data_IF_462152806354
#
_entry.id   IF_462152806354
#
_cell.length_a   1.000
_cell.length_b   1.000
_cell.length_c   1.000
_cell.angle_alpha   90.00
_cell.angle_beta   90.00
_cell.angle_gamma   90.00
#
_symmetry.space_group_name_H-M   'P 1'
#
loop_
_entity.id
_entity.type
_entity.pdbx_description
1 polymer ?
#
# COMPACT_ATOMS: atom_id res chain seq x y z
N UNK A 1 -21.67 -31.05 16.91
CA UNK A 1 -21.83 -32.82 17.13
C UNK A 1 -21.23 -33.07 15.71
N UNK A 2 -19.94 -34.02 15.92
CA UNK A 2 -18.94 -34.39 14.87
C UNK A 2 -19.80 -34.86 13.66
N UNK A 3 -19.40 -34.61 12.20
CA UNK A 3 -19.33 -35.35 11.15
C UNK A 3 -18.17 -35.25 10.61
N UNK A 4 -17.15 -35.49 10.78
CA UNK A 4 -15.60 -35.95 9.83
C UNK A 4 -16.01 -36.78 8.68
N UNK A 5 -16.17 -36.17 7.67
CA UNK A 5 -15.98 -37.68 6.44
C UNK A 5 -14.74 -37.37 5.99
N UNK A 6 -14.02 -38.62 6.52
CA UNK A 6 -12.29 -39.04 6.10
C UNK A 6 -13.53 -39.66 4.54
N UNK A 7 -12.47 -39.00 3.96
CA UNK A 7 -12.41 -39.72 2.39
C UNK A 7 -11.03 -40.21 2.33
N UNK A 8 -10.89 -41.76 3.00
CA UNK A 8 -9.53 -42.04 2.76
C UNK A 8 -9.61 -42.76 1.55
N UNK A 9 -8.86 -41.80 0.09
CA UNK A 9 -8.67 -42.32 -0.62
C UNK A 9 -7.06 -43.49 -1.07
N UNK A 10 -8.05 -44.72 -0.84
CA UNK A 10 -7.11 -46.27 -1.04
C UNK A 10 -6.47 -46.36 -2.22
N UNK A 11 -5.32 -45.61 -2.31
CA UNK A 11 -4.93 -46.18 -3.74
C UNK A 11 -4.54 -47.40 -3.14
N UNK A 12 -4.73 -48.40 -3.68
CA UNK A 12 -4.95 -49.85 -3.88
C UNK A 12 -3.72 -49.93 -4.96
N UNK A 13 -2.33 -49.69 -4.38
CA UNK A 13 -1.24 -50.43 -4.93
C UNK A 13 -1.09 -52.04 -5.31
N UNK A 14 -1.79 -52.33 -6.16
CA UNK A 14 -1.68 -53.79 -6.64
C UNK A 14 -0.23 -54.10 -6.87
N UNK A 15 0.69 -54.30 -5.94
CA UNK A 15 1.59 -54.86 -6.18
C UNK A 15 1.45 -56.43 -6.15
N UNK A 16 1.83 -56.90 -7.49
CA UNK A 16 2.66 -58.19 -8.07
C UNK A 16 3.58 -58.70 -8.11
N UNK A 17 3.57 -58.85 -6.64
CA UNK A 17 4.71 -60.03 -6.61
C UNK A 17 4.58 -60.99 -7.86
N UNK A 18 5.23 -60.88 -8.40
CA UNK A 18 5.49 -61.90 -9.88
C UNK A 18 7.03 -61.97 -9.10
N UNK A 19 6.44 -63.74 -8.56
CA UNK A 19 7.92 -64.88 -8.44
C UNK A 19 9.04 -64.96 -9.64
N UNK A 20 10.29 -64.39 -9.31
CA UNK A 20 10.66 -63.98 -10.69
C UNK A 20 11.32 -65.51 -11.24
N UNK A 21 10.25 -65.96 -11.88
CA UNK A 21 10.75 -66.85 -13.52
C UNK A 21 11.98 -66.34 -14.09
N UNK A 22 13.42 -66.51 -14.41
CA UNK A 22 14.33 -66.28 -15.28
C UNK A 22 13.87 -66.30 -16.34
N UNK A 23 12.57 -66.06 -17.31
CA UNK A 23 12.60 -65.27 -18.92
C UNK A 23 13.52 -64.75 -19.14
N UNK A 24 14.85 -64.82 -20.28
CA UNK A 24 15.06 -64.06 -20.88
C UNK A 24 14.60 -63.61 -21.66
N UNK A 25 13.76 -61.76 -21.18
CA UNK A 25 12.77 -61.08 -21.69
C UNK A 25 13.19 -60.43 -22.75
N UNK A 26 12.87 -60.94 -24.11
CA UNK A 26 13.48 -59.83 -25.18
C UNK A 26 13.64 -58.82 -25.04
N UNK A 27 14.73 -58.11 -26.08
CA UNK A 27 14.89 -56.67 -25.90
C UNK A 27 14.23 -56.02 -25.87
N UNK A 28 12.79 -56.39 -26.81
CA UNK A 28 11.77 -55.42 -27.21
C UNK A 28 10.62 -55.37 -25.67
N UNK A 29 10.60 -57.00 -25.09
CA UNK A 29 9.65 -56.62 -23.58
C UNK A 29 10.29 -55.42 -22.64
N UNK A 30 11.55 -55.65 -22.63
CA UNK A 30 12.11 -54.66 -21.88
C UNK A 30 12.26 -53.40 -21.78
N UNK A 31 12.74 -52.91 -23.23
CA UNK A 31 12.40 -51.47 -24.35
C UNK A 31 10.79 -51.46 -23.93
N UNK A 32 9.58 -51.87 -23.56
CA UNK A 32 8.47 -51.50 -23.85
C UNK A 32 7.78 -51.77 -22.16
N UNK A 33 8.15 -52.37 -21.62
CA UNK A 33 8.33 -52.50 -20.05
C UNK A 33 8.76 -51.06 -19.61
N UNK A 34 10.18 -50.77 -19.95
CA UNK A 34 10.51 -49.43 -19.23
C UNK A 34 9.31 -48.28 -19.82
N UNK A 35 9.16 -48.14 -21.17
CA UNK A 35 8.15 -47.33 -21.58
C UNK A 35 6.93 -47.10 -20.85
N UNK A 36 6.54 -48.13 -20.82
CA UNK A 36 4.98 -47.85 -19.75
C UNK A 36 5.54 -47.64 -18.31
N UNK A 37 6.45 -47.95 -17.58
CA UNK A 37 6.73 -47.21 -16.36
C UNK A 37 7.03 -45.77 -16.41
N UNK A 38 7.65 -45.55 -17.47
CA UNK A 38 7.91 -44.13 -17.83
C UNK A 38 6.89 -43.71 -17.46
N UNK A 39 6.06 -43.47 -18.62
CA UNK A 39 4.16 -42.75 -18.88
C UNK A 39 3.47 -42.81 -17.88
N UNK A 40 3.56 -44.31 -16.75
CA UNK A 40 2.97 -44.60 -15.43
C UNK A 40 3.23 -43.17 -14.83
N UNK A 41 4.83 -43.73 -14.35
CA UNK A 41 5.11 -41.94 -13.39
C UNK A 41 5.19 -40.46 -14.10
N UNK A 42 5.40 -40.30 -15.10
CA UNK A 42 4.89 -39.36 -15.63
C UNK A 42 3.70 -38.77 -14.92
N UNK A 43 2.71 -39.75 -15.63
CA UNK A 43 1.33 -39.42 -15.44
C UNK A 43 0.89 -39.22 -14.05
N UNK A 44 1.65 -40.28 -13.07
CA UNK A 44 1.56 -39.68 -11.24
C UNK A 44 2.29 -38.56 -10.85
N UNK A 45 3.71 -38.35 -11.73
CA UNK A 45 3.95 -36.98 -11.50
C UNK A 45 3.27 -35.51 -11.59
N UNK A 46 2.36 -35.78 -12.85
CA UNK A 46 1.46 -34.53 -13.14
C UNK A 46 -0.35 -34.59 -12.66
N UNK A 47 -0.07 -35.40 -11.45
CA UNK A 47 -1.30 -35.78 -10.63
C UNK A 47 -1.36 -35.73 -9.60
N UNK A 48 0.19 -35.24 -8.85
CA UNK A 48 0.87 -35.29 -7.99
C UNK A 48 -0.40 -34.15 -7.14
N UNK A 49 -0.31 -34.33 -6.00
CA UNK A 49 -1.92 -33.28 -5.08
C UNK A 49 -1.15 -33.08 -3.85
N UNK A 50 -0.07 -33.92 -3.49
CA UNK A 50 0.89 -33.60 -1.87
C UNK A 50 1.75 -34.04 -2.06
N UNK A 51 2.92 -32.96 -1.20
CA UNK A 51 4.28 -33.31 -1.22
C UNK A 51 4.90 -34.61 -0.95
N UNK A 52 3.94 -35.34 -0.54
CA UNK A 52 3.88 -36.34 0.55
C UNK A 52 4.11 -37.22 -1.00
N UNK A 53 3.20 -37.30 -1.97
CA UNK A 53 2.91 -37.64 -3.42
C UNK A 53 4.12 -37.81 -4.06
N UNK A 54 4.89 -36.36 -3.71
CA UNK A 54 5.97 -36.30 -5.20
C UNK A 54 6.91 -36.63 -3.89
N UNK A 55 7.65 -36.59 -3.15
CA UNK A 55 8.80 -37.58 -2.76
C UNK A 55 8.60 -38.80 -2.77
N UNK A 56 7.52 -39.83 -2.69
CA UNK A 56 7.46 -41.18 -3.03
C UNK A 56 7.42 -40.97 -4.50
N UNK A 57 7.72 -40.43 -4.95
CA UNK A 57 7.42 -40.51 -6.97
C UNK A 57 9.33 -40.27 -6.90
N UNK A 58 9.93 -39.21 -6.85
CA UNK A 58 11.57 -39.68 -6.62
C UNK A 58 11.71 -40.58 -5.97
N UNK A 59 11.76 -41.23 -5.11
CA UNK A 59 12.15 -42.45 -4.66
C UNK A 59 11.63 -43.51 -6.04
N UNK A 60 10.72 -43.51 -6.57
CA UNK A 60 10.25 -44.27 -7.66
C UNK A 60 10.66 -44.54 -8.99
N UNK A 61 11.24 -42.96 -9.24
CA UNK A 61 12.05 -42.49 -10.37
C UNK A 61 13.30 -43.39 -9.89
N UNK A 62 14.24 -43.29 -8.94
CA UNK A 62 15.27 -43.85 -8.11
C UNK A 62 15.00 -45.27 -8.67
N UNK A 63 13.60 -45.91 -8.07
CA UNK A 63 13.69 -47.12 -8.76
C UNK A 63 13.96 -47.60 -10.52
N UNK A 64 12.90 -47.01 -10.88
CA UNK A 64 13.33 -46.72 -12.09
C UNK A 64 14.39 -46.86 -12.95
N UNK A 65 15.36 -45.82 -12.58
CA UNK A 65 16.43 -46.37 -12.99
C UNK A 65 17.59 -47.37 -12.36
N UNK A 66 17.46 -47.85 -11.43
CA UNK A 66 18.05 -48.86 -10.84
C UNK A 66 17.83 -49.87 -11.19
N UNK A 67 16.33 -50.13 -11.50
CA UNK A 67 15.99 -51.78 -12.56
C UNK A 67 16.53 -51.61 -14.25
N UNK A 68 16.34 -50.40 -14.85
CA UNK A 68 16.65 -50.56 -16.02
C UNK A 68 18.14 -50.42 -16.30
N UNK A 69 19.41 -50.21 -15.56
CA UNK A 69 20.77 -49.62 -15.51
C UNK A 69 21.62 -50.56 -16.29
N UNK A 70 21.34 -51.44 -16.19
CA UNK A 70 22.25 -52.59 -16.52
C UNK A 70 21.47 -53.13 -18.16
N UNK A 71 20.25 -52.22 -18.54
CA UNK A 71 19.93 -52.39 -19.98
C UNK A 71 19.87 -50.93 -20.82
N UNK A 72 20.78 -50.13 -20.31
CA UNK A 72 20.78 -48.27 -20.72
C UNK A 72 21.42 -48.70 -22.27
N UNK A 73 22.22 -49.68 -22.86
CA UNK A 73 22.58 -49.18 -24.33
C UNK A 73 21.50 -49.28 -24.99
N UNK A 74 20.12 -50.40 -24.70
CA UNK A 74 19.29 -51.14 -25.35
C UNK A 74 18.37 -49.79 -25.40
N UNK A 75 18.21 -49.81 -24.02
CA UNK A 75 16.83 -48.20 -24.13
C UNK A 75 17.29 -47.02 -25.02
N UNK A 76 18.79 -46.34 -24.76
CA UNK A 76 19.16 -45.43 -25.74
C UNK A 76 18.94 -45.81 -27.14
N UNK A 77 19.30 -46.95 -27.73
CA UNK A 77 18.71 -47.04 -29.17
C UNK A 77 17.37 -46.78 -29.20
N UNK A 78 16.28 -47.21 -28.59
CA UNK A 78 14.88 -47.35 -28.67
C UNK A 78 14.37 -45.49 -28.46
N UNK A 79 15.38 -44.57 -27.34
CA UNK A 79 14.78 -43.32 -27.38
C UNK A 79 15.59 -42.32 -28.20
N UNK A 80 15.95 -42.42 -28.92
CA UNK A 80 17.21 -41.87 -30.01
C UNK A 80 16.17 -40.68 -30.30
N UNK A 81 16.44 -39.29 -30.34
CA UNK A 81 18.07 -38.92 -30.37
C UNK A 81 18.15 -38.61 -28.79
N UNK A 82 17.18 -38.82 -27.81
CA UNK A 82 16.85 -38.70 -26.15
C UNK A 82 17.90 -40.05 -26.26
N UNK A 83 18.49 -39.90 -24.67
CA UNK A 83 18.93 -41.16 -23.72
C UNK A 83 18.14 -41.77 -22.65
N UNK A 84 18.45 -42.67 -22.38
CA UNK A 84 18.09 -43.51 -20.91
C UNK A 84 18.50 -41.99 -19.98
N UNK A 85 19.72 -41.67 -19.31
CA UNK A 85 19.72 -40.54 -18.73
C UNK A 85 19.37 -39.37 -18.54
N UNK A 86 19.18 -39.23 -19.90
CA UNK A 86 18.37 -37.45 -20.27
C UNK A 86 17.09 -37.92 -19.69
N UNK A 87 16.49 -39.21 -20.01
CA UNK A 87 15.16 -39.43 -20.12
C UNK A 87 14.85 -39.17 -18.05
N UNK A 88 15.53 -39.94 -17.52
CA UNK A 88 15.36 -40.48 -15.93
C UNK A 88 15.73 -38.86 -15.71
N UNK A 89 16.63 -37.76 -15.97
CA UNK A 89 17.13 -36.62 -15.76
C UNK A 89 16.04 -35.73 -15.53
N UNK A 90 15.22 -36.07 -16.91
CA UNK A 90 13.83 -35.11 -16.92
C UNK A 90 12.74 -35.25 -16.16
N UNK A 91 12.41 -36.81 -15.74
CA UNK A 91 11.32 -37.06 -14.54
C UNK A 91 12.00 -36.70 -13.03
N UNK A 92 13.24 -36.60 -13.08
CA UNK A 92 13.69 -36.17 -11.91
C UNK A 92 13.72 -34.68 -11.74
N UNK A 93 13.79 -34.35 -12.83
CA UNK A 93 13.38 -32.09 -12.90
C UNK A 93 11.76 -32.16 -12.61
N UNK A 94 11.05 -33.49 -13.23
CA UNK A 94 9.63 -32.82 -13.14
C UNK A 94 9.00 -33.13 -11.80
N UNK A 95 9.75 -34.31 -10.93
CA UNK A 95 9.23 -34.33 -9.89
C UNK A 95 9.90 -32.94 -8.85
N UNK A 96 11.11 -32.81 -9.21
CA UNK A 96 11.64 -31.43 -8.05
C UNK A 96 11.02 -30.10 -8.38
N UNK A 97 10.40 -30.29 -10.21
CA UNK A 97 9.44 -28.79 -10.00
C UNK A 97 8.13 -29.16 -9.59
N UNK A 98 7.35 -30.22 -9.47
CA UNK A 98 6.13 -30.69 -9.20
C UNK A 98 6.07 -30.46 -7.74
N UNK A 99 6.84 -30.99 -6.92
CA UNK A 99 7.60 -30.40 -5.32
C UNK A 99 7.71 -29.04 -4.96
N UNK A 100 8.40 -28.57 -5.82
CA UNK A 100 8.52 -26.98 -5.83
C UNK A 100 7.05 -26.19 -5.77
N UNK A 101 6.13 -26.51 -6.66
CA UNK A 101 5.21 -26.28 -7.30
C UNK A 101 4.01 -26.22 -5.90
N UNK A 102 4.04 -27.60 -5.57
CA UNK A 102 3.44 -27.84 -4.55
C UNK A 102 3.51 -27.55 -2.91
N UNK A 103 5.31 -27.03 -2.70
CA UNK A 103 5.89 -26.41 -1.30
C UNK A 103 4.60 -24.83 -1.34
N UNK A 104 4.94 -24.04 -2.27
CA UNK A 104 4.34 -23.20 -3.09
C UNK A 104 2.79 -23.11 -2.51
N UNK A 105 2.06 -23.98 -2.52
CA UNK A 105 0.77 -23.99 -2.64
C UNK A 105 0.38 -24.37 -1.24
N UNK A 106 1.02 -25.04 -0.68
CA UNK A 106 0.82 -25.31 0.80
C UNK A 106 1.28 -24.09 1.70
N UNK A 107 2.27 -23.29 1.74
CA UNK A 107 2.56 -22.39 1.62
C UNK A 107 2.04 -21.14 1.53
N UNK A 108 1.49 -21.15 0.66
CA UNK A 108 0.16 -19.83 0.02
C UNK A 108 -1.32 -20.32 0.99
N UNK A 109 -1.23 -21.74 0.68
CA UNK A 109 -2.51 -22.04 1.83
C UNK A 109 -3.10 -21.80 3.19
N UNK A 110 -1.85 -21.76 4.27
CA UNK A 110 -1.48 -21.60 5.29
C UNK A 110 -1.62 -20.27 5.33
N UNK A 111 -0.93 -19.37 4.44
CA UNK A 111 -0.78 -17.86 4.82
C UNK A 111 -2.15 -16.76 4.36
N UNK A 112 -3.00 -18.11 3.66
CA UNK A 112 -4.62 -17.23 2.96
C UNK A 112 -5.31 -17.73 4.65
N UNK A 113 -5.03 -18.72 5.06
CA UNK A 113 -5.76 -19.04 6.29
C UNK A 113 -5.24 -18.18 7.73
N UNK A 114 -4.39 -17.72 7.63
CA UNK A 114 -3.80 -16.63 8.81
C UNK A 114 -4.47 -15.55 8.20
N UNK A 115 -4.58 -14.87 6.93
CA UNK A 115 -5.02 -13.70 6.40
C UNK A 115 -6.56 -13.49 6.86
N UNK A 116 -7.68 -14.86 6.80
CA UNK A 116 -8.71 -15.13 7.10
C UNK A 116 -8.99 -15.05 8.33
N UNK A 117 -8.01 -15.61 9.34
CA UNK A 117 -8.28 -15.35 10.24
C UNK A 117 -7.98 -13.64 11.26
N UNK A 118 -6.97 -12.95 10.26
CA UNK A 118 -6.75 -11.46 10.43
C UNK A 118 -8.20 -10.67 10.49
N UNK A 119 -8.44 -10.74 9.08
CA UNK A 119 -9.75 -10.04 8.72
C UNK A 119 -10.84 -10.44 9.40
N UNK A 120 -11.04 -11.27 10.06
CA UNK A 120 -11.93 -12.02 11.32
C UNK A 120 -11.73 -10.88 12.54
N UNK A 121 -10.43 -10.87 12.76
CA UNK A 121 -10.08 -9.90 13.95
C UNK A 121 -10.40 -8.66 13.69
N UNK A 122 -10.02 -8.26 12.51
CA UNK A 122 -10.38 -7.13 12.07
C UNK A 122 -11.86 -6.53 11.90
N UNK A 123 -12.59 -7.62 11.76
CA UNK A 123 -14.11 -6.98 11.31
C UNK A 123 -14.55 -6.67 12.89
N UNK A 124 -14.26 -7.79 13.75
CA UNK A 124 -14.66 -7.70 15.16
C UNK A 124 -14.20 -6.41 15.96
N UNK A 125 -12.83 -6.13 15.38
CA UNK A 125 -12.85 -4.44 15.77
C UNK A 125 -12.70 -3.52 15.55
N UNK A 126 -13.51 -3.37 14.51
CA UNK A 126 -14.28 -2.41 13.70
C UNK A 126 -15.86 -2.26 13.94
N UNK A 127 -16.48 -3.78 14.41
CA UNK A 127 -17.76 -3.68 14.85
C UNK A 127 -17.54 -2.69 16.47
N UNK A 128 -16.57 -3.10 17.11
CA UNK A 128 -16.31 -2.41 18.52
C UNK A 128 -16.28 -1.48 18.26
N UNK A 129 -14.99 -0.66 17.35
CA UNK A 129 -15.00 0.66 17.23
C UNK A 129 -15.93 1.63 17.11
N UNK A 130 -17.17 1.08 15.65
CA UNK A 130 -18.07 1.87 15.71
C UNK A 130 -19.43 1.67 16.64
N UNK A 131 -19.30 0.56 17.50
CA UNK A 131 -20.15 1.04 18.96
C UNK A 131 -20.03 1.89 19.58
N UNK A 132 -18.80 2.02 20.05
CA UNK A 132 -17.70 2.57 20.38
C UNK A 132 -17.83 4.81 20.12
N UNK A 133 -17.92 4.64 18.32
CA UNK A 133 -17.96 5.86 18.24
C UNK A 133 -19.88 6.49 18.06
N UNK A 134 -20.41 5.42 17.75
CA UNK A 134 -21.73 5.58 17.99
C UNK A 134 -22.39 5.86 19.43
N UNK A 135 -21.61 5.44 20.66
CA UNK A 135 -21.77 5.96 21.97
C UNK A 135 -21.35 7.54 21.98
N UNK A 136 -19.85 7.63 21.46
CA UNK A 136 -19.42 9.40 21.63
C UNK A 136 -20.61 9.68 20.81
N UNK A 137 -21.02 9.58 19.52
CA UNK A 137 -21.78 10.36 18.75
C UNK A 137 -23.13 10.58 19.97
N UNK A 138 -23.81 9.94 20.51
CA UNK A 138 -24.65 9.71 20.94
C UNK A 138 -24.62 10.89 22.48
N UNK A 139 -23.33 10.65 22.76
CA UNK A 139 -22.94 11.70 24.15
C UNK A 139 -22.73 13.18 23.41
N UNK A 140 -22.13 13.21 22.59
CA UNK A 140 -21.45 14.39 22.22
C UNK A 140 -23.23 15.33 21.48
N UNK A 141 -24.07 14.34 21.39
CA UNK A 141 -25.30 15.42 20.79
C UNK A 141 -26.07 15.58 22.37
N UNK A 142 -26.23 14.88 23.47
CA UNK A 142 -26.84 14.64 24.67
C UNK A 142 -25.55 16.11 25.47
N UNK A 143 -24.60 15.89 24.91
CA UNK A 143 -23.84 17.50 26.38
C UNK A 143 -23.61 18.62 25.52
N UNK A 144 -24.12 18.75 24.35
CA UNK A 144 -24.83 20.25 24.07
C UNK A 144 -24.80 21.32 25.32
N UNK A 145 -24.71 20.75 26.50
CA UNK A 145 -24.22 21.61 27.65
C UNK A 145 -23.15 22.25 28.64
N UNK A 146 -21.99 21.58 28.06
CA UNK A 146 -20.39 21.85 28.56
C UNK A 146 -19.72 21.56 27.61
N UNK A 147 -18.71 22.91 27.31
CA UNK A 147 -18.06 23.02 26.43
C UNK A 147 -16.45 22.36 26.93
N UNK A 148 -16.07 22.00 27.99
CA UNK A 148 -14.90 21.26 28.48
C UNK A 148 -15.56 19.88 28.43
N UNK A 149 -16.36 19.34 28.51
CA UNK A 149 -16.38 17.63 28.12
C UNK A 149 -16.97 17.57 26.39
N UNK A 150 -17.40 18.34 25.65
CA UNK A 150 -17.55 18.07 24.12
C UNK A 150 -16.26 18.62 23.78
N UNK A 151 -15.13 19.29 23.66
CA UNK A 151 -13.87 18.84 23.75
C UNK A 151 -12.81 17.71 23.48
N UNK A 152 -13.30 17.13 24.81
CA UNK A 152 -12.47 15.82 25.13
C UNK A 152 -13.06 14.87 24.53
N UNK A 153 -14.67 14.78 24.36
CA UNK A 153 -15.53 13.87 23.58
C UNK A 153 -15.31 13.81 21.99
N UNK A 154 -14.98 15.31 21.87
CA UNK A 154 -14.59 15.21 19.96
C UNK A 154 -13.28 14.66 20.24
N UNK A 155 -12.36 15.11 21.02
CA UNK A 155 -10.90 14.19 20.35
C UNK A 155 -10.83 12.77 20.83
N UNK A 156 -11.67 12.26 21.25
CA UNK A 156 -11.66 10.37 21.45
C UNK A 156 -12.37 10.30 20.18
N UNK A 157 -13.35 10.88 19.77
CA UNK A 157 -14.21 10.63 18.25
C UNK A 157 -12.94 10.63 17.35
N UNK A 158 -12.26 11.92 17.17
CA UNK A 158 -11.19 12.02 16.06
C UNK A 158 -9.95 11.12 16.42
N UNK A 159 -9.74 10.19 17.48
CA UNK A 159 -9.05 9.23 17.81
C UNK A 159 -9.44 8.02 16.98
N UNK A 160 -10.78 7.47 17.40
CA UNK A 160 -11.48 6.24 16.70
C UNK A 160 -11.70 6.60 15.25
N UNK A 161 -12.29 7.71 14.53
CA UNK A 161 -11.90 7.18 13.65
C UNK A 161 -10.48 7.42 13.26
N UNK A 162 -9.42 7.63 13.20
CA UNK A 162 -8.19 7.28 12.97
C UNK A 162 -7.64 6.31 12.92
N UNK A 163 -8.18 5.76 13.94
CA UNK A 163 -7.26 4.38 14.09
C UNK A 163 -8.35 3.42 13.59
N UNK A 164 -9.98 3.44 12.79
CA UNK A 164 -10.73 2.73 12.09
C UNK A 164 -9.79 2.76 10.47
N UNK A 165 -9.33 4.17 10.47
CA UNK A 165 -9.21 4.29 9.01
C UNK A 165 -7.46 3.80 8.63
N UNK A 166 -7.01 4.09 9.16
CA UNK A 166 -5.31 3.30 9.23
C UNK A 166 -5.59 1.50 9.05
N UNK A 167 -6.95 1.26 10.40
CA UNK A 167 -7.00 -0.27 10.52
C UNK A 167 -7.23 -0.83 8.37
N UNK A 168 -8.48 -0.21 8.29
CA UNK A 168 -8.80 -0.26 6.88
C UNK A 168 -7.42 -0.71 6.39
N UNK A 169 -6.58 0.69 5.89
CA UNK A 169 -5.71 0.59 5.21
C UNK A 169 -4.46 -0.33 5.69
N UNK A 170 -4.47 -1.24 6.41
CA UNK A 170 -3.64 -2.16 6.79
C UNK A 170 -3.79 -3.36 5.83
N UNK A 171 -5.48 -3.61 6.45
CA UNK A 171 -6.47 -4.68 5.97
C UNK A 171 -6.13 -4.68 4.35
N UNK A 172 -6.25 -3.35 3.73
CA UNK A 172 -5.98 -3.50 2.04
C UNK A 172 -4.77 -3.98 1.88
N UNK A 173 -3.90 -3.36 2.62
CA UNK A 173 -2.47 -3.44 2.13
C UNK A 173 -1.90 -5.20 2.32
N UNK A 174 -2.77 -5.81 3.45
CA UNK A 174 -2.24 -7.32 3.78
C UNK A 174 -3.12 -7.82 2.44
N UNK A 175 -4.57 -7.69 2.08
CA UNK A 175 -5.19 -8.69 0.82
C UNK A 175 -4.44 -8.53 -0.43
N UNK A 176 -3.85 -7.18 -0.51
CA UNK A 176 -2.80 -6.82 -1.74
C UNK A 176 -1.66 -7.72 -1.84
N UNK A 177 -1.07 -7.40 -0.66
CA UNK A 177 0.38 -8.69 -0.66
C UNK A 177 -0.02 -10.09 -0.80
N UNK A 178 -1.28 -10.85 -0.24
CA UNK A 178 -1.50 -11.84 -0.58
C UNK A 178 -1.97 -12.33 -1.74
N UNK A 179 -2.63 -11.25 -2.21
CA UNK A 179 -3.09 -11.46 -4.07
C UNK A 179 -1.77 -11.52 -4.79
N UNK A 180 -0.80 -10.90 -4.71
CA UNK A 180 0.50 -10.64 -5.52
C UNK A 180 1.54 -11.94 -5.79
N UNK A 181 1.20 -12.20 -4.29
CA UNK A 181 2.38 -13.57 -4.31
C UNK A 181 1.81 -14.76 -5.05
N UNK A 182 -0.13 -14.78 -4.34
CA UNK A 182 -0.29 -15.91 -5.43
C UNK A 182 -0.46 -15.47 -6.75
N UNK A 183 -0.17 -14.18 -7.41
CA UNK A 183 0.13 -14.11 -8.92
C UNK A 183 1.24 -14.24 -9.29
N UNK A 184 2.21 -14.11 -8.82
CA UNK A 184 4.11 -14.81 -9.19
C UNK A 184 3.91 -16.30 -8.87
N UNK A 185 2.90 -17.20 -8.68
CA UNK A 185 3.63 -18.50 -8.56
C UNK A 185 3.03 -19.38 -9.92
N UNK A 186 4.26 -20.11 -10.51
CA UNK A 186 3.78 -20.58 -11.61
C UNK A 186 2.62 -21.52 -11.24
N UNK A 187 2.14 -21.60 -11.98
CA UNK A 187 0.99 -22.96 -11.90
C UNK A 187 0.02 -22.63 -11.25
N UNK A 188 -0.08 -21.31 -10.57
CA UNK A 188 -1.81 -20.72 -10.01
C UNK A 188 -2.41 -21.20 -10.69
N UNK A 189 -3.70 -22.19 -11.18
CA UNK A 189 -4.69 -22.17 -11.53
C UNK A 189 -5.63 -21.47 -10.70
N UNK A 190 -6.81 -20.98 -11.34
CA UNK A 190 -7.93 -20.24 -10.96
C UNK A 190 -8.86 -21.01 -9.91
N UNK A 191 -8.70 -22.93 -9.92
CA UNK A 191 -8.89 -23.37 -9.53
C UNK A 191 -8.48 -23.55 -7.56
N UNK A 192 -6.98 -23.36 -7.52
CA UNK A 192 -6.65 -23.30 -6.14
C UNK A 192 -7.19 -21.75 -5.04
N UNK A 193 -7.08 -20.74 -6.14
CA UNK A 193 -7.57 -19.32 -5.78
C UNK A 193 -9.45 -19.79 -5.15
N UNK A 194 -9.61 -20.43 -5.94
CA UNK A 194 -11.46 -21.00 -5.45
C UNK A 194 -11.66 -21.81 -4.69
N UNK A 195 -10.51 -22.60 -4.35
CA UNK A 195 -10.59 -23.96 -3.11
C UNK A 195 -10.07 -22.44 -1.88
N UNK A 196 -9.07 -22.27 -2.09
CA UNK A 196 -8.87 -20.95 -0.83
C UNK A 196 -10.24 -20.29 -0.03
N UNK A 197 -10.93 -20.13 -1.25
CA UNK A 197 -12.09 -19.18 -0.73
C UNK A 197 -13.13 -19.67 -0.45
N UNK A 198 -13.75 -21.20 -0.68
CA UNK A 198 -14.78 -22.23 -0.45
C UNK A 198 -14.23 -22.42 1.20
N UNK A 199 -13.66 -21.87 2.07
CA UNK A 199 -13.18 -22.02 3.20
C UNK A 199 -14.15 -20.58 4.08
N UNK A 200 -13.96 -19.77 3.40
CA UNK A 200 -15.03 -18.71 3.70
C UNK A 200 -16.57 -18.31 3.69
N UNK A 201 -16.95 -19.21 5.48
CA UNK A 201 -18.46 -18.74 5.68
C UNK A 201 -17.99 -17.43 6.59
N UNK A 202 -17.77 -16.63 6.21
CA UNK A 202 -17.81 -15.13 6.61
C UNK A 202 -18.34 -14.04 6.12
N UNK A 203 -18.52 -13.06 6.53
CA UNK A 203 -19.09 -11.41 5.77
C UNK A 203 -18.25 -11.37 4.53
N UNK A 204 -18.84 -11.05 3.75
CA UNK A 204 -17.88 -10.34 2.20
C UNK A 204 -17.08 -9.13 2.68
N UNK A 205 -15.81 -9.64 2.21
CA UNK A 205 -14.73 -8.37 2.71
C UNK A 205 -15.25 -7.33 1.46
N UNK A 206 -15.94 -7.59 0.56
CA UNK A 206 -16.53 -6.07 -0.45
C UNK A 206 -17.77 -5.09 0.25
N UNK A 207 -18.41 -6.32 1.09
CA UNK A 207 -19.53 -5.36 1.78
C UNK A 207 -18.73 -4.61 2.66
N UNK A 208 -17.73 -4.94 3.44
CA UNK A 208 -17.27 -4.68 4.81
C UNK A 208 -16.81 -2.98 4.07
N UNK A 209 -15.85 -3.18 3.23
CA UNK A 209 -15.02 -2.25 2.15
C UNK A 209 -16.17 -1.14 2.17
N UNK A 210 -17.29 -1.96 1.24
CA UNK A 210 -18.52 -0.85 0.95
C UNK A 210 -19.09 -0.07 2.15
N UNK A 211 -18.90 -0.28 3.08
CA UNK A 211 -19.68 -0.08 4.98
C UNK A 211 -18.40 1.03 5.17
N UNK A 212 -17.71 0.90 5.02
CA UNK A 212 -16.58 1.98 5.60
C UNK A 212 -16.05 2.54 5.29
N UNK A 213 -16.00 2.68 3.64
CA UNK A 213 -16.29 4.29 3.03
C UNK A 213 -18.03 5.05 3.02
N UNK A 214 -18.69 4.49 2.97
CA UNK A 214 -19.92 4.86 3.18
C UNK A 214 -19.80 5.80 4.59
N UNK A 215 -19.21 4.75 5.46
CA UNK A 215 -19.28 5.54 6.77
C UNK A 215 -18.40 7.05 6.94
N UNK A 216 -17.60 6.81 6.22
CA UNK A 216 -16.39 7.70 6.04
C UNK A 216 -17.23 9.16 5.46
N UNK A 217 -18.08 8.45 4.04
CA UNK A 217 -18.87 9.65 3.69
C UNK A 217 -19.34 10.51 4.69
N UNK A 218 -20.18 9.93 5.15
CA UNK A 218 -21.54 10.19 6.10
C UNK A 218 -20.78 10.98 6.93
N UNK A 219 -19.80 11.15 7.74
CA UNK A 219 -18.70 11.52 8.68
C UNK A 219 -18.68 13.15 8.21
N UNK A 220 -17.77 12.71 6.77
CA UNK A 220 -17.94 14.05 6.38
C UNK A 220 -18.90 15.03 5.69
N UNK A 221 -19.88 14.80 5.62
CA UNK A 221 -21.21 15.15 5.70
C UNK A 221 -21.90 15.71 6.86
N UNK A 222 -22.01 15.19 7.75
CA UNK A 222 -22.58 15.53 9.11
C UNK A 222 -21.35 16.93 9.38
N UNK A 223 -20.21 17.13 8.62
CA UNK A 223 -19.68 18.36 8.97
C UNK A 223 -19.13 18.73 10.53
N UNK A 224 -18.10 18.34 11.20
CA UNK A 224 -17.51 19.12 12.22
C UNK A 224 -17.11 20.33 12.57
N UNK A 225 -17.34 21.02 13.17
CA UNK A 225 -17.00 22.71 13.31
C UNK A 225 -15.80 22.54 13.81
N UNK A 226 -15.20 20.79 14.45
CA UNK A 226 -14.34 21.15 15.45
C UNK A 226 -12.95 19.87 15.33
N UNK A 227 -13.34 19.59 13.74
CA UNK A 227 -11.88 19.18 13.11
C UNK A 227 -11.24 20.32 12.18
N UNK A 228 -10.00 19.86 12.57
CA UNK A 228 -8.35 20.91 12.30
C UNK A 228 -8.31 20.43 11.00
N UNK A 229 -7.63 21.27 10.14
CA UNK A 229 -7.60 21.04 8.58
C UNK A 229 -6.34 19.56 9.02
N UNK A 230 -5.45 19.54 9.83
CA UNK A 230 -5.13 18.12 10.07
C UNK A 230 -5.69 17.27 9.56
N UNK A 231 -6.67 17.08 10.41
CA UNK A 231 -7.50 15.99 10.36
C UNK A 231 -8.25 15.79 9.20
N UNK A 232 -8.62 16.71 8.59
CA UNK A 232 -9.05 16.54 6.79
C UNK A 232 -7.96 16.12 6.13
N UNK A 233 -6.68 17.24 6.09
CA UNK A 233 -5.20 16.40 5.60
C UNK A 233 -5.52 14.76 5.59
N UNK A 234 -5.24 14.33 6.81
CA UNK A 234 -4.57 13.05 7.12
C UNK A 234 -6.55 12.06 6.22
N UNK A 235 -7.09 12.55 6.13
CA UNK A 235 -8.97 11.78 5.81
C UNK A 235 -8.43 11.55 4.75
N UNK A 236 -7.90 13.25 3.87
CA UNK A 236 -7.65 13.32 2.20
C UNK A 236 -6.22 12.35 2.09
N UNK A 237 -4.92 11.85 2.79
CA UNK A 237 -4.40 10.59 2.69
C UNK A 237 -5.10 9.76 2.63
N UNK A 238 -5.89 9.15 3.56
CA UNK A 238 -6.02 7.67 4.21
C UNK A 238 -7.22 7.50 2.78
N UNK A 239 -7.93 8.17 2.67
CA UNK A 239 -8.90 8.25 1.03
C UNK A 239 -7.79 7.93 -0.01
N UNK A 240 -6.87 8.45 -0.43
CA UNK A 240 -5.88 8.46 -1.65
C UNK A 240 -5.28 7.02 -1.75
N UNK A 241 -4.98 6.91 -0.53
CA UNK A 241 -4.16 5.60 -0.20
C UNK A 241 -5.04 4.42 -0.61
N UNK A 242 -6.45 4.21 0.00
CA UNK A 242 -7.37 3.27 0.06
C UNK A 242 -7.41 3.09 -1.60
N UNK A 243 -8.01 4.14 -2.29
CA UNK A 243 -8.59 4.76 -3.77
C UNK A 243 -7.58 3.94 -4.68
N UNK A 244 -5.75 4.53 -4.67
CA UNK A 244 -4.50 3.81 -5.07
C UNK A 244 -4.27 2.66 -4.72
N UNK A 245 -5.17 1.55 -3.57
CA UNK A 245 -4.79 0.21 -3.23
C UNK A 245 -5.75 -0.15 -4.23
N UNK A 246 -7.50 0.20 -3.90
CA UNK A 246 -8.20 -0.14 -5.06
C UNK A 246 -7.87 -0.28 -6.40
N UNK A 247 -7.35 0.44 -7.02
CA UNK A 247 -7.61 0.60 -8.09
C UNK A 247 -6.72 -0.38 -8.67
N UNK A 248 -5.31 -0.75 -7.93
CA UNK A 248 -4.00 -2.20 -8.23
C UNK A 248 -5.01 -3.08 -8.41
N UNK A 249 -5.98 -3.40 -7.15
CA UNK A 249 -6.33 -4.71 -6.49
C UNK A 249 -7.67 -5.23 -6.97
N UNK A 250 -8.71 -3.64 -7.21
CA UNK A 250 -10.57 -4.29 -7.07
C UNK A 250 -10.77 -4.55 -7.92
N UNK A 251 -10.24 -4.73 -9.19
CA UNK A 251 -10.84 -6.02 -10.33
C UNK A 251 -10.85 -7.21 -9.67
N UNK A 252 -10.11 -7.39 -9.30
CA UNK A 252 -9.44 -9.35 -8.33
C UNK A 252 -10.34 -9.34 -7.37
N UNK A 253 -10.13 -8.46 -6.49
CA UNK A 253 -11.09 -8.55 -5.19
C UNK A 253 -12.60 -8.96 -5.72
N UNK A 254 -12.98 -7.84 -6.13
CA UNK A 254 -14.33 -7.95 -6.91
C UNK A 254 -14.60 -9.88 -7.40
N UNK A 255 -13.34 -10.36 -8.37
CA UNK A 255 -13.78 -11.45 -9.30
C UNK A 255 -13.69 -12.38 -7.81
N UNK A 256 -12.83 -12.20 -6.89
CA UNK A 256 -12.75 -13.47 -5.75
C UNK A 256 -14.08 -13.31 -5.28
N UNK A 257 -14.12 -12.20 -4.17
CA UNK A 257 -15.04 -12.24 -3.52
C UNK A 257 -17.12 -11.98 -3.81
N UNK A 258 -17.15 -11.08 -5.30
CA UNK A 258 -18.20 -11.10 -5.65
C UNK A 258 -18.74 -12.13 -6.37
N UNK A 259 -18.33 -13.40 -6.97
CA UNK A 259 -18.35 -14.30 -7.77
C UNK A 259 -19.32 -13.76 -8.89
N UNK A 260 -20.42 -14.26 -9.13
CA UNK A 260 -21.30 -13.63 -10.50
C UNK A 260 -22.21 -11.95 -10.42
N UNK A 261 -21.82 -11.46 -9.41
CA UNK A 261 -21.79 -9.99 -8.92
C UNK A 261 -21.12 -9.10 -8.79
N UNK A 262 -19.37 -9.36 -9.56
CA UNK A 262 -18.58 -9.15 -9.23
C UNK A 262 -18.30 -7.84 -10.02
N UNK A 263 -18.56 -7.46 -11.03
CA UNK A 263 -18.97 -5.93 -11.54
C UNK A 263 -19.69 -4.96 -11.19
N UNK A 264 -21.08 -5.39 -10.74
CA UNK A 264 -21.57 -4.50 -9.87
C UNK A 264 -21.07 -3.97 -8.39
N UNK A 265 -20.40 -4.92 -7.88
CA UNK A 265 -19.33 -4.58 -6.38
C UNK A 265 -18.09 -3.59 -7.00
N UNK A 266 -17.44 -3.72 -8.04
CA UNK A 266 -16.45 -2.95 -8.41
C UNK A 266 -16.86 -1.41 -9.00
N UNK A 267 -17.99 -1.25 -9.73
CA UNK A 267 -18.52 0.02 -9.73
C UNK A 267 -19.34 0.63 -8.80
N UNK A 268 -19.72 -0.36 -8.26
CA UNK A 268 -20.11 0.22 -6.46
C UNK A 268 -19.05 0.79 -5.44
N UNK A 269 -18.61 -0.23 -5.65
CA UNK A 269 -17.01 0.20 -4.83
C UNK A 269 -16.22 1.65 -5.47
N UNK A 270 -16.25 1.72 -6.77
CA UNK A 270 -15.59 3.08 -7.37
C UNK A 270 -16.73 3.99 -7.57
N UNK A 271 -18.18 4.34 -7.27
CA UNK A 271 -18.66 4.98 -7.32
C UNK A 271 -18.63 5.63 -5.88
N UNK A 272 -18.44 4.86 -4.68
CA UNK A 272 -18.25 5.29 -3.66
C UNK A 272 -17.14 5.99 -3.11
N UNK A 273 -15.57 5.52 -3.74
CA UNK A 273 -14.80 6.16 -3.63
C UNK A 273 -14.38 7.67 -4.37
N UNK A 274 -14.95 7.78 -5.62
CA UNK A 274 -14.68 8.99 -6.63
C UNK A 274 -15.89 9.66 -5.19
N UNK A 275 -17.45 9.48 -4.74
CA UNK A 275 -18.16 10.27 -3.71
C UNK A 275 -17.22 10.70 -2.35
N UNK A 276 -16.58 9.69 -2.06
CA UNK A 276 -15.40 9.90 -0.95
C UNK A 276 -14.52 10.92 -1.27
N UNK A 277 -13.89 11.00 -2.52
CA UNK A 277 -13.14 11.88 -3.05
C UNK A 277 -13.09 13.15 -2.82
N UNK A 278 -14.48 13.43 -3.41
CA UNK A 278 -15.22 14.40 -3.75
C UNK A 278 -15.45 15.22 -2.28
N UNK A 279 -15.77 14.12 -1.11
CA UNK A 279 -16.47 15.03 -0.04
C UNK A 279 -15.21 15.44 0.88
N UNK A 280 -13.94 14.37 1.21
CA UNK A 280 -12.77 14.85 1.43
C UNK A 280 -12.22 15.69 0.81
N UNK A 281 -11.66 15.96 -0.56
CA UNK A 281 -11.53 17.16 -1.47
C UNK A 281 -11.91 18.36 -0.60
N UNK A 282 -13.01 18.38 -0.86
CA UNK A 282 -14.08 19.84 -0.54
C UNK A 282 -13.53 20.07 0.58
N UNK A 283 -14.08 19.74 1.59
CA UNK A 283 -13.44 19.72 3.34
C UNK A 283 -12.18 20.27 3.74
N UNK A 284 -11.24 19.69 2.42
CA UNK A 284 -9.90 19.88 3.24
C UNK A 284 -9.10 21.24 2.47
N UNK A 285 -10.23 21.96 1.29
CA UNK A 285 -9.65 22.98 0.77
C UNK A 285 -10.34 23.90 1.61
N UNK A 286 -11.50 23.63 2.01
CA UNK A 286 -12.45 25.09 3.19
C UNK A 286 -11.61 25.08 3.87
N UNK A 287 -10.99 23.77 4.55
CA UNK A 287 -10.17 24.25 5.85
C UNK A 287 -9.28 24.69 5.83
N UNK A 288 -8.30 24.62 4.71
CA UNK A 288 -7.09 25.17 4.25
C UNK A 288 -7.42 26.50 3.98
N UNK A 289 -8.07 27.16 3.35
CA UNK A 289 -8.86 28.54 3.48
C UNK A 289 -9.26 29.14 4.58
N UNK A 290 -10.21 28.55 5.38
CA UNK A 290 -10.17 28.57 6.60
C UNK A 290 -9.01 28.83 7.90
N UNK A 291 -7.90 28.14 7.90
CA UNK A 291 -6.71 28.44 8.42
C UNK A 291 -5.79 29.38 7.81
N UNK A 292 -5.76 29.78 6.58
CA UNK A 292 -5.21 30.95 5.98
C UNK A 292 -5.58 32.34 6.52
N UNK A 293 -7.46 32.31 6.10
CA UNK A 293 -7.82 33.08 7.14
C UNK A 293 -7.59 33.80 8.42
N UNK A 294 -7.82 32.47 9.20
CA UNK A 294 -7.58 32.90 10.69
C UNK A 294 -5.79 33.35 11.10
N UNK A 295 -5.17 33.28 10.08
CA UNK A 295 -3.71 33.53 9.79
C UNK A 295 -3.41 35.19 9.38
N UNK A 296 -4.37 35.71 9.42
CA UNK A 296 -4.64 36.65 8.08
C UNK A 296 -3.16 36.97 7.13
N UNK A 297 -3.69 35.58 6.33
CA UNK A 297 -3.12 35.30 4.60
C UNK A 297 -3.82 34.89 3.96
N UNK A 298 -3.82 36.09 2.83
CA UNK A 298 -4.90 35.78 1.92
C UNK A 298 -3.96 35.81 0.36
N UNK A 299 -4.29 34.53 -0.16
CA UNK A 299 -3.59 33.78 -1.44
C UNK A 299 -4.36 33.67 -2.53
N UNK A 300 -5.70 34.38 -2.06
CA UNK A 300 -6.56 34.24 -3.41
C UNK A 300 -7.16 32.87 -3.03
N UNK A 301 -8.15 32.86 -4.29
CA UNK A 301 -9.19 31.16 -4.81
C UNK A 301 -8.25 30.48 -5.17
N UNK A 302 -8.19 28.89 -4.44
CA UNK A 302 -8.12 27.61 -4.95
C UNK A 302 -9.12 26.28 -4.74
N UNK A 303 -8.69 25.44 -5.09
CA UNK A 303 -9.79 24.09 -4.65
C UNK A 303 -9.30 22.81 -5.12
N UNK A 304 -7.82 22.99 -5.73
CA UNK A 304 -6.90 22.23 -6.16
C UNK A 304 -5.49 22.70 -5.97
N UNK A 305 -4.65 21.04 -6.30
CA UNK A 305 -3.20 21.40 -5.93
C UNK A 305 -2.66 22.47 -6.71
N UNK A 306 -3.04 22.15 -8.09
CA UNK A 306 -2.12 23.37 -8.85
C UNK A 306 -2.58 24.44 -8.72
N UNK A 307 -4.33 24.92 -8.30
CA UNK A 307 -4.19 26.26 -7.97
C UNK A 307 -3.76 26.71 -6.82
N UNK A 308 -3.68 25.69 -5.84
CA UNK A 308 -3.18 26.10 -4.60
C UNK A 308 -1.78 26.60 -4.39
N UNK A 309 -0.63 25.81 -5.11
CA UNK A 309 0.84 25.99 -5.49
C UNK A 309 0.62 27.72 -6.04
N UNK A 310 -0.41 27.87 -7.57
CA UNK A 310 -0.11 28.92 -8.38
C UNK A 310 -0.43 30.10 -7.47
N UNK A 311 -0.97 29.66 -6.37
CA UNK A 311 -1.92 30.50 -5.49
C UNK A 311 -0.66 31.61 -4.77
N UNK A 312 0.37 29.97 -4.08
CA UNK A 312 1.21 30.56 -2.99
C UNK A 312 2.23 31.17 -3.80
N UNK A 313 2.66 30.90 -4.99
CA UNK A 313 3.50 31.31 -5.93
C UNK A 313 3.25 32.90 -6.16
N UNK A 314 2.46 33.14 -6.92
CA UNK A 314 1.59 34.30 -6.86
C UNK A 314 1.53 35.37 -6.10
N UNK A 315 1.42 35.16 -4.83
CA UNK A 315 1.22 35.93 -3.90
C UNK A 315 2.53 35.95 -3.28
N UNK A 316 3.82 35.51 -3.20
CA UNK A 316 5.08 35.41 -2.73
C UNK A 316 5.45 36.62 -3.63
N UNK A 317 5.40 36.15 -5.27
CA UNK A 317 6.32 37.06 -6.40
C UNK A 317 5.35 38.70 -5.93
N UNK A 318 3.85 38.48 -6.23
CA UNK A 318 3.29 39.55 -5.53
C UNK A 318 3.92 40.22 -4.37
N UNK A 319 4.38 39.71 -3.46
CA UNK A 319 4.74 40.61 -2.36
C UNK A 319 5.53 40.98 -2.33
N UNK A 320 7.11 40.37 -3.24
CA UNK A 320 8.35 40.76 -3.61
C UNK A 320 8.35 41.59 -4.23
N UNK A 321 7.76 41.79 -5.54
CA UNK A 321 7.42 42.84 -6.36
C UNK A 321 7.10 44.31 -5.45
N UNK A 322 6.26 44.21 -4.76
CA UNK A 322 6.01 45.07 -3.55
C UNK A 322 6.61 45.60 -2.70
N UNK A 323 7.83 44.86 -2.67
CA UNK A 323 8.81 45.02 -1.44
C UNK A 323 10.27 45.68 -2.36
N UNK A 324 10.08 45.72 -3.52
CA UNK A 324 11.08 46.35 -4.43
C UNK A 324 10.58 47.94 -4.26
N UNK A 325 9.44 48.35 -4.56
CA UNK A 325 9.26 49.47 -5.00
C UNK A 325 9.05 50.45 -3.30
N UNK A 326 9.32 49.80 -2.46
CA UNK A 326 9.36 50.68 -1.28
C UNK A 326 10.25 51.08 -0.21
N UNK A 327 10.48 51.98 0.08
CA UNK A 327 11.41 52.25 1.36
C UNK A 327 10.69 51.32 2.46
N UNK A 328 11.07 50.40 2.52
CA UNK A 328 10.30 49.16 3.24
C UNK A 328 9.69 49.51 4.77
N UNK A 329 8.39 49.75 4.66
CA UNK A 329 7.59 49.75 5.63
C UNK A 329 7.40 48.82 6.36
N UNK A 330 7.02 48.80 7.45
CA UNK A 330 6.17 48.07 8.61
C UNK A 330 5.30 47.00 7.98
N UNK A 331 4.57 47.31 6.86
CA UNK A 331 3.75 46.11 6.41
C UNK A 331 3.85 45.20 5.81
N UNK A 332 5.17 45.22 4.71
CA UNK A 332 5.70 44.36 3.99
C UNK A 332 6.23 43.02 5.28
N UNK A 333 6.93 43.56 6.23
CA UNK A 333 7.70 42.55 7.23
C UNK A 333 6.07 41.78 7.81
N UNK A 334 5.60 42.32 7.96
CA UNK A 334 4.12 41.98 9.02
C UNK A 334 3.38 40.66 7.81
N UNK A 335 3.54 41.24 6.67
CA UNK A 335 2.83 40.19 5.55
C UNK A 335 4.02 39.11 5.37
N UNK A 336 4.96 39.07 5.16
CA UNK A 336 5.93 38.04 5.33
C UNK A 336 6.30 37.10 6.56
N UNK A 337 5.84 37.97 7.75
CA UNK A 337 5.90 37.05 8.93
C UNK A 337 5.04 36.25 9.26
N UNK A 338 3.61 36.82 9.03
CA UNK A 338 2.73 36.05 9.22
C UNK A 338 2.66 34.88 7.89
N UNK A 339 2.99 35.20 6.95
CA UNK A 339 3.05 33.89 5.92
C UNK A 339 4.27 33.25 6.13
N UNK A 340 5.54 33.11 6.45
CA UNK A 340 6.47 32.57 7.41
C UNK A 340 6.15 31.85 8.77
N UNK A 341 5.20 32.47 9.13
CA UNK A 341 4.59 31.79 11.11
C UNK A 341 3.38 30.82 9.99
N UNK A 342 2.86 30.98 8.80
CA UNK A 342 1.95 30.29 8.60
C UNK A 342 2.88 28.98 8.10
N UNK A 343 3.75 29.03 7.31
CA UNK A 343 4.35 28.25 6.48
C UNK A 343 5.01 27.51 7.48
N UNK A 344 5.57 27.72 7.86
CA UNK A 344 6.73 27.22 8.94
C UNK A 344 5.32 26.23 10.22
N UNK A 345 4.52 26.77 10.69
CA UNK A 345 4.04 25.83 11.65
C UNK A 345 3.06 25.40 11.49
N UNK A 346 1.85 25.91 10.43
CA UNK A 346 0.66 25.07 9.63
C UNK A 346 1.48 23.73 8.83
N UNK A 347 1.79 24.62 7.77
CA UNK A 347 2.08 23.58 6.80
C UNK A 347 3.31 22.49 7.17
N UNK A 348 4.91 23.06 7.60
CA UNK A 348 5.88 22.40 7.83
C UNK A 348 5.64 21.33 8.71
N UNK A 349 5.08 21.78 10.03
CA UNK A 349 5.46 21.24 11.11
C UNK A 349 4.16 20.64 11.53
N UNK A 350 2.43 21.19 11.59
CA UNK A 350 1.57 20.60 11.81
C UNK A 350 0.94 19.37 11.19
N UNK A 351 0.74 19.90 9.59
CA UNK A 351 0.31 19.36 8.41
C UNK A 351 0.96 18.11 8.18
N UNK A 352 2.46 18.54 7.64
CA UNK A 352 3.73 18.08 7.46
C UNK A 352 3.68 16.53 6.84
N UNK A 353 3.80 15.75 6.88
CA UNK A 353 3.49 14.57 5.74
C UNK A 353 2.24 14.35 4.95
N UNK A 354 1.40 14.81 5.71
CA UNK A 354 0.10 15.07 5.04
C UNK A 354 -0.11 15.49 3.60
N UNK A 355 0.73 16.68 3.57
CA UNK A 355 0.76 17.54 2.41
C UNK A 355 0.95 16.83 1.69
N UNK A 356 2.42 16.23 1.90
CA UNK A 356 3.31 15.48 0.73
C UNK A 356 2.84 14.04 0.49
N UNK A 357 2.13 13.22 1.33
CA UNK A 357 1.43 11.76 1.31
C UNK A 357 0.03 11.99 0.53
N UNK A 358 -0.82 12.72 1.08
CA UNK A 358 -1.61 13.34 0.35
C UNK A 358 -1.86 14.14 -1.14
N UNK A 359 -0.44 13.99 -2.05
CA UNK A 359 -0.34 15.24 -3.04
C UNK A 359 -0.80 16.32 -2.91
N UNK A 360 -0.77 17.44 -2.01
CA UNK A 360 -1.16 18.59 -2.18
C UNK A 360 -0.34 19.30 -2.39
N UNK A 361 0.91 18.94 -1.68
CA UNK A 361 1.66 19.68 -2.39
C UNK A 361 3.09 18.66 -2.49
N UNK A 362 3.82 19.26 -3.93
CA UNK A 362 4.71 17.85 -4.04
C UNK A 362 6.35 18.44 -2.93
N UNK A 363 7.48 17.71 -3.11
CA UNK A 363 8.71 17.73 -2.43
C UNK A 363 8.85 18.65 -3.33
N UNK A 364 9.12 18.74 -4.41
CA UNK A 364 10.02 20.09 -5.12
C UNK A 364 9.02 21.44 -5.17
N UNK A 365 7.75 21.25 -5.22
CA UNK A 365 6.88 22.75 -5.01
C UNK A 365 7.19 23.19 -3.45
N UNK A 366 7.83 22.37 -2.64
CA UNK A 366 7.98 22.56 -1.16
C UNK A 366 8.87 23.29 -1.41
N UNK A 367 10.02 23.15 -2.06
CA UNK A 367 11.65 23.62 -1.69
C UNK A 367 11.27 24.63 -2.71
N UNK A 368 10.53 25.01 -3.63
CA UNK A 368 10.84 26.30 -3.94
C UNK A 368 9.74 27.05 -3.50
N UNK A 369 8.83 26.87 -2.93
CA UNK A 369 8.78 27.76 -2.24
C UNK A 369 9.20 28.00 -0.93
N UNK A 370 10.10 27.11 -0.43
CA UNK A 370 11.36 27.21 0.75
C UNK A 370 12.00 28.37 0.47
N UNK A 371 12.64 28.38 -0.47
CA UNK A 371 13.27 29.10 -1.68
C UNK A 371 13.10 30.51 -2.13
N UNK A 372 11.61 30.40 -2.47
CA UNK A 372 11.13 32.06 -2.60
C UNK A 372 10.94 32.81 -1.27
N UNK A 373 10.67 31.89 0.06
CA UNK A 373 10.47 32.46 0.91
C UNK A 373 11.75 33.21 1.51
N UNK A 374 13.40 32.54 1.57
CA UNK A 374 14.63 33.15 1.85
C UNK A 374 14.72 34.28 0.69
N UNK A 375 14.17 34.30 -0.36
CA UNK A 375 14.80 35.40 -0.85
C UNK A 375 13.55 36.66 -0.76
N UNK A 376 12.13 36.14 -0.67
CA UNK A 376 11.70 37.45 0.12
C UNK A 376 12.30 38.07 1.23
N UNK A 377 12.44 37.11 2.31
CA UNK A 377 13.12 37.32 3.57
C UNK A 377 14.66 38.35 3.81
N UNK A 378 15.42 37.97 2.35
CA UNK A 378 16.20 38.75 2.29
C UNK A 378 16.22 39.99 1.88
N UNK A 379 14.98 40.52 0.98
CA UNK A 379 14.81 41.25 0.04
C UNK A 379 13.51 42.26 1.38
N UNK A 380 13.17 42.18 2.46
CA UNK A 380 12.33 42.76 3.62
C UNK A 380 13.43 42.90 4.76
N UNK A 381 14.13 42.23 4.76
CA UNK A 381 15.25 42.48 5.76
C UNK A 381 15.63 44.01 5.46
N UNK A 382 16.05 44.72 6.45
CA UNK A 382 16.68 45.69 6.11
C UNK A 382 18.36 45.51 6.23
N UNK A 383 18.76 46.42 5.05
CA UNK A 383 20.60 46.15 4.92
C UNK A 383 20.70 46.72 6.13
N UNK A 384 21.44 46.45 6.53
CA UNK A 384 22.09 47.38 8.07
C UNK A 384 23.26 47.97 7.57
N UNK A 385 22.88 49.36 7.86
CA UNK A 385 23.66 50.70 7.00
C UNK A 385 24.43 50.95 8.38
N UNK A 386 24.65 50.21 9.73
CA UNK A 386 25.55 50.07 10.27
C UNK A 386 27.18 49.57 9.73
N UNK A 387 26.59 48.47 8.92
CA UNK A 387 28.60 48.57 8.40
C UNK A 387 29.30 49.13 7.42
N UNK A 388 27.94 49.95 6.33
CA UNK A 388 28.30 51.06 5.09
C UNK A 388 29.12 52.19 6.01
N UNK A 389 28.30 52.31 7.27
CA UNK A 389 28.39 53.86 7.73
C UNK A 389 29.67 53.48 8.79
N UNK A 390 29.98 52.37 9.32
CA UNK A 390 31.29 51.78 10.13
C UNK A 390 32.31 51.65 9.53
N UNK A 391 32.46 51.65 7.90
CA UNK A 391 33.09 51.37 7.05
C UNK A 391 33.87 52.79 6.51
N UNK A 392 32.58 53.60 6.38
CA UNK A 392 32.74 54.79 5.90
C UNK A 392 33.35 55.65 7.12
N UNK A 393 33.47 55.70 8.19
CA UNK A 393 34.26 56.00 9.44
C UNK A 393 34.90 55.47 9.28
N UNK A 394 35.47 54.70 9.32
CA UNK A 394 36.71 53.43 9.39
C UNK A 394 37.44 55.04 8.17
N UNK A 395 36.77 54.53 6.90
CA UNK A 395 37.72 55.33 5.94
C UNK A 395 38.13 56.75 6.35
N UNK A 396 37.35 57.77 7.15
CA UNK A 396 37.16 59.27 7.12
C UNK A 396 38.61 59.36 7.89
N UNK A 397 38.42 58.15 9.22
CA UNK A 397 39.39 58.14 10.74
C UNK A 397 40.85 57.83 9.73
N UNK A 398 41.18 56.95 8.91
CA UNK A 398 42.32 56.65 8.28
C UNK A 398 42.42 57.61 6.92
N UNK A 399 41.85 58.39 6.48
CA UNK A 399 41.99 59.80 5.45
C UNK A 399 43.13 60.86 6.69
N UNK A 400 41.83 60.76 7.74
CA UNK A 400 42.49 61.97 9.03
C UNK A 400 43.66 62.02 9.34
N UNK A 401 44.15 60.40 9.61
CA UNK A 401 45.36 59.51 10.12
C UNK A 401 47.00 59.69 9.33
N UNK A 402 46.33 60.12 7.93
CA UNK A 402 46.87 60.40 6.84
C UNK A 402 47.33 62.07 6.43
N UNK A 403 46.48 62.42 6.47
CA UNK A 403 46.45 64.09 6.64
C UNK A 403 47.50 64.47 7.83
N UNK A 404 46.89 63.94 9.23
CA UNK A 404 48.22 64.57 10.09
C UNK A 404 49.43 63.88 9.50
N UNK A 405 49.64 62.64 9.20
CA UNK A 405 51.03 62.32 9.36
C UNK A 405 52.08 62.86 8.41
N UNK A 406 50.83 63.29 7.38
CA UNK A 406 51.84 63.81 6.06
C UNK A 406 52.22 65.46 6.66
N UNK A 407 51.37 65.88 7.70
CA UNK A 407 51.44 67.50 7.92
C UNK A 407 52.60 67.51 9.04
N UNK A 408 53.43 66.22 9.89
CA UNK A 408 53.96 66.18 10.76
C UNK A 408 55.51 65.94 10.18
N UNK A 409 55.72 65.57 9.06
CA UNK A 409 56.83 65.80 8.62
C UNK A 409 57.23 67.13 7.37
#
# INVERSE_FOLDING_TARGET
MKMILKVTGTVILLICTTTAVFAQSSDYQITKEFENSYKSLEASINNATTIEEADSLNNEVGKLRNTYADHQSLIDHALYPNTFYDTIQDLMAEVNETEEVLMIIENQGKKLTSLNEQIASYQSEIAFLNNETDSLRTLITESQKSEQNLSRLVKQYRQRVEERDEFVLKMMDSLFVAYRELEMSPGSNKEIASSAIAIQQGDNPLEFINATIEENIQVLKAGSSELSTEDYLKMHTIQKRFADTWNKVGNDLSQIYGGSESRQWKNKIDGQLKDWRASTSKNMWDSINNTLEQNNVDIGAFDNNQSFYTAIESFIDSSVEASEDKFIGEGNRDEFKSFYDFWTSKVKNEWGNYIQDGEVLTMSQISTIDAELINWRDETTPTSFVIPILLGLSFITIAGLIIVLTRKN
#
